data_IF_368436866877
#
_entry.id   IF_368436866877
#
_cell.length_a   1.000
_cell.length_b   1.000
_cell.length_c   1.000
_cell.angle_alpha   90.00
_cell.angle_beta   90.00
_cell.angle_gamma   90.00
#
_symmetry.space_group_name_H-M   'P 1'
#
loop_
_entity.id
_entity.type
_entity.pdbx_description
1 polymer ?
#
# COMPACT_ATOMS: atom_id res chain seq x y z
N UNK A 1 -11.23 17.50 18.42
CA UNK A 1 -10.65 16.70 18.42
C UNK A 1 -9.41 17.77 18.40
N UNK A 2 -8.22 17.44 19.06
CA UNK A 2 -7.03 17.90 18.41
C UNK A 2 -6.24 17.46 16.93
N UNK A 3 -6.30 18.56 16.38
CA UNK A 3 -5.31 18.03 15.12
C UNK A 3 -4.16 17.27 15.19
N UNK A 4 -3.90 15.47 14.65
CA UNK A 4 -2.62 14.87 14.70
C UNK A 4 -1.63 15.47 13.26
N UNK A 5 -0.62 15.65 14.26
CA UNK A 5 1.03 16.20 13.47
C UNK A 5 1.62 14.89 12.88
N UNK A 6 0.92 14.82 11.81
CA UNK A 6 1.51 13.88 10.90
C UNK A 6 3.36 14.27 10.54
N UNK A 7 4.61 13.59 10.17
CA UNK A 7 5.44 13.78 9.58
C UNK A 7 5.95 12.97 8.74
N UNK A 8 6.22 13.23 7.22
CA UNK A 8 6.70 12.08 6.45
C UNK A 8 8.34 11.72 6.05
N UNK A 9 8.89 10.26 6.57
CA UNK A 9 10.21 10.36 6.16
C UNK A 9 10.24 9.52 4.53
N UNK A 10 10.80 10.33 3.77
CA UNK A 10 10.75 9.44 2.29
C UNK A 10 9.58 10.42 1.15
N UNK A 11 9.97 11.20 0.87
CA UNK A 11 9.07 12.03 -0.33
C UNK A 11 9.34 11.85 -1.71
N UNK A 12 9.27 10.34 -1.86
CA UNK A 12 9.60 9.68 -3.13
C UNK A 12 7.33 9.83 -3.45
N UNK A 13 7.52 8.17 -3.98
CA UNK A 13 6.25 8.04 -5.04
C UNK A 13 5.38 8.06 -3.73
N UNK A 14 5.33 7.29 -2.66
CA UNK A 14 4.14 6.74 -1.79
C UNK A 14 4.33 8.12 -0.33
N UNK A 15 5.51 8.26 -0.02
CA UNK A 15 5.37 9.97 0.63
C UNK A 15 4.36 11.18 -0.23
N UNK A 16 4.69 11.69 -1.17
CA UNK A 16 4.28 12.25 -2.19
C UNK A 16 2.97 12.25 -2.64
N UNK A 17 1.76 11.08 -2.81
CA UNK A 17 0.93 10.73 -2.66
C UNK A 17 -0.28 10.74 -1.61
N UNK A 18 0.27 10.27 -0.59
CA UNK A 18 0.36 10.70 1.26
C UNK A 18 -0.24 12.05 0.98
N UNK A 19 0.61 13.01 0.99
CA UNK A 19 0.74 14.59 1.01
C UNK A 19 -0.36 14.78 0.10
N UNK A 20 -0.47 14.59 -0.72
CA UNK A 20 -1.79 14.97 -1.67
C UNK A 20 -3.44 14.26 -1.36
N UNK A 21 -3.02 13.26 -0.65
CA UNK A 21 -4.62 13.23 0.00
C UNK A 21 -4.74 13.61 1.62
N UNK A 22 -3.86 13.55 2.20
CA UNK A 22 -3.83 14.29 3.34
C UNK A 22 -4.28 15.78 3.67
N UNK A 23 -3.55 16.46 2.33
CA UNK A 23 -3.40 18.01 2.40
C UNK A 23 -4.75 18.70 2.10
N UNK A 24 -5.66 18.74 3.17
CA UNK A 24 -7.17 19.06 3.10
C UNK A 24 -7.77 18.51 4.06
N UNK A 25 -7.23 17.15 4.72
CA UNK A 25 -8.02 16.29 5.45
C UNK A 25 -8.24 16.79 6.89
N UNK A 26 -9.27 16.86 7.10
CA UNK A 26 -9.67 16.78 8.48
C UNK A 26 -9.32 16.21 9.60
N UNK A 27 -8.49 16.76 10.88
CA UNK A 27 -7.90 16.47 11.69
C UNK A 27 -7.02 16.00 11.56
N UNK A 28 -6.08 16.19 10.48
CA UNK A 28 -4.72 15.34 9.99
C UNK A 28 -3.75 16.57 9.56
N UNK A 29 -2.70 16.93 9.95
CA UNK A 29 -1.73 18.22 9.51
C UNK A 29 -0.68 17.56 9.17
N UNK A 30 -0.12 17.89 8.33
CA UNK A 30 1.41 17.53 7.75
C UNK A 30 2.89 18.56 8.19
N UNK A 31 3.54 18.31 8.87
CA UNK A 31 3.96 19.20 9.80
C UNK A 31 5.39 19.27 9.62
N UNK A 32 6.02 18.55 8.89
CA UNK A 32 7.55 18.10 8.47
C UNK A 32 7.75 17.19 7.34
N UNK A 33 8.55 17.40 6.76
CA UNK A 33 8.84 16.44 6.09
C UNK A 33 10.48 16.00 5.43
N UNK A 34 10.92 15.12 5.58
CA UNK A 34 12.54 14.64 5.28
C UNK A 34 12.83 13.63 3.91
N UNK A 35 13.53 14.41 3.33
CA UNK A 35 14.23 13.76 2.02
C UNK A 35 15.56 14.32 1.80
N UNK A 36 16.73 13.27 1.03
CA UNK A 36 18.04 13.53 0.91
C UNK A 36 18.20 14.55 -0.78
N UNK A 37 16.62 14.76 -0.96
CA UNK A 37 16.32 15.30 -1.85
C UNK A 37 16.05 17.04 -1.75
N UNK A 38 16.56 17.99 -2.73
CA UNK A 38 16.51 19.39 -2.81
C UNK A 38 14.70 20.03 -2.84
N UNK A 39 14.31 20.95 -1.84
CA UNK A 39 13.15 21.59 -1.90
C UNK A 39 12.25 21.97 -2.96
N UNK A 40 13.00 22.50 -4.26
CA UNK A 40 12.71 22.48 -5.79
C UNK A 40 12.42 21.15 -6.40
N UNK A 41 13.20 20.23 -6.01
CA UNK A 41 12.53 18.76 -6.49
C UNK A 41 11.77 18.21 -6.17
N UNK A 42 11.72 18.13 -5.42
CA UNK A 42 10.47 17.49 -4.73
C UNK A 42 9.49 18.60 -4.54
N UNK A 43 8.79 20.01 -4.98
CA UNK A 43 7.84 20.31 -5.09
C UNK A 43 7.35 20.43 -6.37
N UNK A 44 8.65 20.38 -7.17
CA UNK A 44 8.07 20.11 -8.85
C UNK A 44 7.77 18.34 -9.21
N UNK A 45 7.80 17.65 -8.56
CA UNK A 45 7.85 16.24 -8.77
C UNK A 45 6.48 16.01 -7.55
N UNK A 46 6.17 16.96 -6.62
CA UNK A 46 4.87 17.23 -5.99
C UNK A 46 3.61 17.32 -6.92
N UNK A 47 4.22 18.86 -7.83
CA UNK A 47 3.14 19.39 -8.64
C UNK A 47 2.67 18.39 -10.03
N UNK A 48 4.04 17.61 -10.49
CA UNK A 48 3.61 17.46 -12.15
C UNK A 48 3.91 15.49 -11.40
N UNK A 49 3.15 14.52 -11.98
CA UNK A 49 3.32 13.14 -11.16
C UNK A 49 2.58 12.93 -12.99
N UNK A 50 3.53 11.65 -13.47
CA UNK A 50 3.39 11.00 -15.19
C UNK A 50 1.94 10.26 -15.08
N UNK A 51 2.12 9.20 -13.79
CA UNK A 51 0.68 8.25 -13.58
C UNK A 51 -0.46 9.36 -12.88
N UNK A 52 -0.41 9.16 -11.91
CA UNK A 52 -1.32 10.80 -11.47
C UNK A 52 -1.80 11.92 -11.48
N UNK A 53 -0.87 12.43 -12.64
CA UNK A 53 -1.55 13.61 -12.88
C UNK A 53 -0.86 15.03 -12.18
N UNK A 54 -1.09 15.95 -12.50
CA UNK A 54 -1.02 17.26 -12.10
C UNK A 54 -1.70 17.40 -10.54
N UNK A 55 -0.87 17.92 -9.56
CA UNK A 55 -1.61 18.23 -8.34
C UNK A 55 -2.55 19.74 -8.41
N UNK A 56 -3.76 19.75 -8.21
CA UNK A 56 -4.19 20.90 -7.97
C UNK A 56 -4.18 21.80 -7.27
N UNK A 57 -3.06 22.42 -6.62
CA UNK A 57 -1.91 22.90 -5.78
C UNK A 57 -1.07 23.81 -6.43
N UNK A 58 -1.14 25.40 -5.87
CA UNK A 58 -0.03 25.99 -5.60
C UNK A 58 0.85 25.60 -5.27
N UNK A 59 1.93 24.67 -5.47
CA UNK A 59 3.38 24.37 -5.48
C UNK A 59 4.55 25.32 -5.27
N UNK A 60 5.05 25.47 -4.42
CA UNK A 60 6.29 26.42 -4.70
C UNK A 60 7.60 26.45 -3.67
N UNK A 61 8.68 25.70 -4.13
CA UNK A 61 9.83 26.05 -2.91
C UNK A 61 10.27 26.84 -2.58
N UNK A 62 10.87 26.86 -0.90
CA UNK A 62 12.34 28.05 -0.64
C UNK A 62 13.54 27.56 -0.22
N UNK A 63 14.14 27.55 0.16
CA UNK A 63 15.06 26.92 0.40
C UNK A 63 15.81 25.54 1.26
N UNK A 64 14.36 25.77 2.06
CA UNK A 64 14.28 24.30 3.00
C UNK A 64 13.01 24.41 3.29
N UNK A 65 11.99 24.07 2.62
CA UNK A 65 10.97 24.25 2.67
C UNK A 65 9.71 24.30 1.00
N UNK A 66 8.49 23.22 1.50
CA UNK A 66 7.51 23.45 -0.02
C UNK A 66 6.24 24.19 0.78
N UNK A 67 6.23 24.90 -0.32
CA UNK A 67 4.85 25.80 -0.02
C UNK A 67 3.63 25.41 -0.66
N UNK A 68 2.38 24.90 -0.39
CA UNK A 68 1.43 24.40 -0.86
C UNK A 68 0.17 25.45 -0.74
N UNK A 69 -0.68 26.44 -1.81
CA UNK A 69 -1.53 27.41 -1.46
C UNK A 69 -1.05 27.89 -0.15
N UNK A 70 0.31 28.50 0.16
CA UNK A 70 0.34 29.00 1.27
C UNK A 70 0.77 28.32 2.17
N UNK A 71 0.48 27.51 2.49
CA UNK A 71 0.91 26.51 3.35
C UNK A 71 2.37 25.97 3.99
N UNK A 72 3.42 26.56 4.31
CA UNK A 72 4.55 26.05 4.39
C UNK A 72 5.01 24.76 5.09
N UNK A 73 5.25 23.92 4.54
CA UNK A 73 6.15 22.19 5.16
C UNK A 73 7.25 22.53 5.47
N UNK A 74 8.08 22.66 6.25
CA UNK A 74 9.37 22.26 6.50
C UNK A 74 10.18 21.19 5.76
N UNK A 75 11.29 20.83 5.00
CA UNK A 75 12.23 20.38 4.62
C UNK A 75 13.19 19.91 5.11
N UNK A 76 13.75 18.58 5.87
CA UNK A 76 14.96 18.04 6.48
C UNK A 76 15.68 17.13 5.44
N UNK A 77 16.97 16.91 5.68
CA UNK A 77 17.65 16.09 4.68
C UNK A 77 18.42 15.21 5.71
N UNK A 78 18.14 14.66 6.60
CA UNK A 78 18.62 13.72 7.65
C UNK A 78 18.79 12.11 7.25
N UNK A 79 20.26 11.43 6.93
CA UNK A 79 20.01 10.53 6.58
C UNK A 79 19.68 9.70 7.76
N UNK A 80 20.02 9.77 8.96
CA UNK A 80 19.83 9.23 10.40
C UNK A 80 18.40 9.75 10.75
N UNK A 81 17.40 8.74 11.17
CA UNK A 81 15.92 9.05 11.49
C UNK A 81 16.17 9.52 13.14
N UNK A 82 16.83 9.19 13.86
CA UNK A 82 17.35 9.52 15.04
C UNK A 82 17.85 11.13 15.08
N UNK A 83 17.82 11.65 14.20
CA UNK A 83 18.74 13.38 13.77
C UNK A 83 17.92 13.69 13.29
N UNK A 84 16.64 13.66 13.05
CA UNK A 84 15.30 14.16 12.58
C UNK A 84 14.48 15.03 13.94
N UNK A 85 14.38 16.44 13.71
CA UNK A 85 14.10 17.14 14.77
C UNK A 85 12.05 16.62 14.77
N UNK A 86 11.58 15.69 15.19
CA UNK A 86 10.58 15.60 14.79
C UNK A 86 9.64 16.19 16.12
N UNK A 87 10.61 16.00 17.54
CA UNK A 87 10.18 16.27 18.90
C UNK A 87 9.98 18.49 18.29
N UNK A 88 10.71 18.85 17.94
CA UNK A 88 10.22 20.57 17.43
C UNK A 88 9.00 20.52 16.53
N UNK A 89 8.80 19.82 16.15
CA UNK A 89 7.18 19.76 15.46
C UNK A 89 6.27 19.37 16.16
N UNK A 90 6.62 18.67 17.58
CA UNK A 90 5.97 17.58 18.41
C UNK A 90 5.11 16.67 17.66
N UNK A 91 5.28 15.80 16.76
CA UNK A 91 5.17 14.87 15.72
C UNK A 91 4.59 13.82 16.39
N UNK A 92 3.22 13.68 16.00
CA UNK A 92 2.28 12.43 16.67
C UNK A 92 2.78 11.24 15.92
N UNK A 93 2.48 11.30 14.70
CA UNK A 93 2.85 9.78 13.76
C UNK A 93 3.76 10.56 12.72
N UNK A 94 5.06 9.69 12.51
CA UNK A 94 5.62 9.70 11.15
C UNK A 94 5.30 8.42 10.30
N UNK A 95 5.16 8.95 9.03
CA UNK A 95 4.54 7.53 8.17
C UNK A 95 6.02 7.64 7.38
N UNK A 96 6.86 6.89 7.42
CA UNK A 96 8.32 5.98 7.22
C UNK A 96 7.90 5.37 5.88
N UNK A 97 8.63 5.88 4.79
CA UNK A 97 8.26 6.17 3.02
C UNK A 97 9.24 5.70 2.19
N UNK A 98 10.05 6.04 3.09
CA UNK A 98 11.90 5.45 2.30
C UNK A 98 11.93 3.76 2.18
N UNK A 99 11.37 2.97 2.12
CA UNK A 99 11.46 1.32 2.26
C UNK A 99 13.27 1.10 2.76
N UNK A 100 13.62 2.14 3.51
CA UNK A 100 15.10 1.39 3.88
C UNK A 100 14.92 1.29 5.96
N UNK A 101 14.08 1.38 6.56
CA UNK A 101 13.51 1.40 7.69
C UNK A 101 12.73 0.85 8.08
N UNK A 102 12.46 -0.47 7.26
CA UNK A 102 11.14 -1.31 7.58
C UNK A 102 11.43 -2.58 8.52
N UNK A 103 12.39 -2.54 9.43
CA UNK A 103 12.70 -3.07 10.43
C UNK A 103 12.57 -2.75 11.81
N UNK A 104 11.33 -3.37 12.86
CA UNK A 104 11.23 -2.51 13.82
C UNK A 104 12.40 -2.07 14.21
N UNK A 105 13.40 -2.41 14.80
CA UNK A 105 14.10 -1.85 15.85
C UNK A 105 14.98 -0.74 15.10
N UNK A 106 14.95 -0.51 13.65
CA UNK A 106 15.45 0.67 12.90
C UNK A 106 14.62 1.54 12.76
N UNK A 107 13.20 1.31 12.80
CA UNK A 107 11.99 2.00 12.84
C UNK A 107 11.65 3.00 14.11
N UNK A 108 12.28 2.61 15.04
CA UNK A 108 12.35 2.78 16.31
C UNK A 108 13.39 4.24 16.55
N UNK A 109 14.36 4.53 15.89
CA UNK A 109 14.97 5.82 15.46
C UNK A 109 14.12 6.56 15.73
N UNK A 110 12.92 6.65 14.70
CA UNK A 110 11.94 7.91 14.99
C UNK A 110 11.74 8.43 15.88
N UNK A 111 11.47 7.31 16.95
CA UNK A 111 10.66 7.54 18.71
C UNK A 111 12.19 8.21 18.85
N UNK A 112 12.99 7.85 19.13
CA UNK A 112 13.84 8.66 19.89
C UNK A 112 14.17 10.35 19.15
N UNK A 113 13.80 10.26 18.12
CA UNK A 113 13.63 11.65 17.70
C UNK A 113 12.57 12.45 17.96
N UNK A 114 11.40 11.40 18.94
CA UNK A 114 10.26 12.48 19.63
C UNK A 114 9.22 12.64 18.88
N UNK A 115 8.92 11.53 17.99
CA UNK A 115 7.72 11.03 17.27
C UNK A 115 7.00 10.30 18.50
N UNK A 116 5.88 10.18 18.24
CA UNK A 116 4.83 9.63 19.67
C UNK A 116 4.77 7.66 18.51
N UNK A 117 4.67 7.82 17.11
CA UNK A 117 3.93 6.32 16.54
C UNK A 117 4.43 7.08 15.52
N UNK A 118 4.93 5.63 15.02
CA UNK A 118 5.57 5.80 13.32
C UNK A 118 4.34 4.22 12.30
N UNK A 119 4.64 4.60 11.89
CA UNK A 119 4.00 3.84 10.81
C UNK A 119 4.71 3.96 9.30
N UNK A 120 4.71 2.47 9.17
CA UNK A 120 5.94 2.30 7.72
C UNK A 120 5.19 1.60 6.90
N UNK A 121 5.27 1.91 5.67
CA UNK A 121 4.75 2.20 4.09
C UNK A 121 5.01 1.12 3.50
N UNK A 122 5.38 0.00 4.56
CA UNK A 122 6.08 -1.30 3.50
C UNK A 122 5.55 -2.47 4.46
N UNK A 123 5.74 -3.88 3.91
CA UNK A 123 6.34 -5.39 4.96
C UNK A 123 7.07 -4.88 5.95
N UNK A 124 7.08 -5.19 6.92
CA UNK A 124 7.73 -4.88 7.80
C UNK A 124 8.06 -6.14 8.58
N UNK A 125 9.31 -5.64 9.46
CA UNK A 125 9.64 -7.19 10.59
C UNK A 125 9.98 -6.90 11.76
N UNK A 126 10.34 -8.10 12.65
CA UNK A 126 10.32 -7.64 14.09
C UNK A 126 8.93 -8.05 15.08
N UNK A 127 8.55 -7.78 15.82
CA UNK A 127 7.15 -8.23 16.63
C UNK A 127 6.79 -6.61 16.73
N UNK A 128 5.54 -6.47 15.74
CA UNK A 128 5.24 -5.65 15.37
C UNK A 128 3.46 -6.11 14.44
N UNK A 129 2.46 -5.33 14.46
CA UNK A 129 1.19 -5.28 13.68
C UNK A 129 1.15 -5.32 12.77
N UNK A 130 0.46 -5.85 11.39
CA UNK A 130 0.71 -5.43 10.06
C UNK A 130 -1.06 -5.00 9.75
N UNK A 131 -1.03 -4.02 9.34
CA UNK A 131 -2.66 -3.53 9.19
C UNK A 131 -2.62 -3.42 7.46
N UNK A 132 -4.05 -4.19 7.63
CA UNK A 132 -5.31 -3.86 6.23
C UNK A 132 -5.79 -3.39 6.60
N UNK A 133 -6.23 -2.43 6.08
CA UNK A 133 -7.75 -1.28 6.42
C UNK A 133 -8.98 -1.75 5.89
N UNK A 134 -9.76 -1.86 7.17
CA UNK A 134 -10.90 -2.71 6.74
C UNK A 134 -10.91 -4.44 6.34
N UNK A 135 -9.96 -4.95 6.84
CA UNK A 135 -9.37 -6.27 7.15
C UNK A 135 -9.26 -6.67 8.56
N UNK A 136 -8.40 -6.15 9.23
CA UNK A 136 -7.86 -5.99 10.51
C UNK A 136 -7.33 -4.91 11.60
N UNK A 137 -7.84 -3.61 10.86
CA UNK A 137 -7.50 -2.44 11.65
C UNK A 137 -8.17 -2.20 12.94
N UNK A 138 -9.27 -3.29 13.34
CA UNK A 138 -10.29 -2.86 14.62
C UNK A 138 -9.32 -4.45 15.34
N UNK A 139 -7.88 -4.17 15.03
CA UNK A 139 -7.12 -5.38 16.05
C UNK A 139 -6.18 -3.95 17.31
N UNK A 140 -5.97 -3.10 16.56
CA UNK A 140 -4.89 -1.83 16.77
C UNK A 140 -6.14 -1.22 18.00
N UNK A 141 -5.40 -0.80 19.15
CA UNK A 141 -6.20 -0.54 20.38
C UNK A 141 -5.41 0.52 21.00
N UNK A 142 -4.96 1.49 20.23
CA UNK A 142 -3.74 2.81 20.65
C UNK A 142 -2.43 2.43 21.09
N UNK A 143 -2.02 1.64 21.70
CA UNK A 143 -0.81 0.93 22.94
C UNK A 143 0.23 0.26 22.02
N UNK A 144 -0.05 0.30 20.39
CA UNK A 144 0.92 0.22 19.23
C UNK A 144 2.01 1.31 19.44
N UNK A 145 3.30 1.11 19.01
CA UNK A 145 4.21 2.32 19.08
C UNK A 145 4.59 2.37 17.67
N UNK A 146 4.61 1.43 17.01
CA UNK A 146 4.93 1.07 15.67
C UNK A 146 4.02 0.30 14.64
N UNK A 147 3.68 -0.12 13.73
CA UNK A 147 2.91 -0.56 12.78
C UNK A 147 3.44 -0.63 11.32
N UNK A 148 3.09 -2.09 10.96
CA UNK A 148 3.31 -1.75 9.11
C UNK A 148 1.74 -2.08 8.53
N UNK A 149 1.83 -1.18 7.38
CA UNK A 149 0.54 -1.27 6.81
C UNK A 149 0.62 -1.96 5.02
N UNK A 150 1.74 -3.12 5.34
CA UNK A 150 1.58 -4.31 4.48
C UNK A 150 2.05 -3.57 2.92
N UNK A 151 2.19 -4.47 2.58
CA UNK A 151 2.25 -4.07 1.00
C UNK A 151 1.22 -3.69 0.16
N UNK A 152 1.50 -3.05 -1.36
CA UNK A 152 0.10 -2.79 -1.97
C UNK A 152 -0.63 -4.12 -2.78
N UNK A 153 0.28 -5.38 -2.97
CA UNK A 153 -0.61 -6.23 -3.44
C UNK A 153 -1.12 -7.34 -1.96
N UNK A 154 -0.88 -7.00 -0.84
CA UNK A 154 -1.40 -7.65 0.36
C UNK A 154 -2.96 -6.56 0.60
N UNK A 155 -2.51 -5.35 0.59
CA UNK A 155 -4.27 -4.78 0.71
C UNK A 155 -5.13 -4.98 -0.48
N UNK A 156 -4.58 -5.63 -1.68
CA UNK A 156 -5.53 -6.05 -2.56
C UNK A 156 -5.94 -7.29 -2.29
N UNK A 157 -5.49 -8.24 -2.04
CA UNK A 157 -5.69 -9.56 -2.21
C UNK A 157 -6.68 -9.85 -0.56
N UNK A 158 -6.20 -8.96 0.01
CA UNK A 158 -6.81 -9.57 1.99
C UNK A 158 -8.38 -9.42 1.35
N UNK A 159 -9.24 -8.00 1.19
CA UNK A 159 -10.45 -8.22 1.46
C UNK A 159 -11.14 -8.94 0.72
N UNK A 160 -10.47 -9.73 -0.83
CA UNK A 160 -10.46 -10.59 -1.36
C UNK A 160 -11.10 -12.14 -0.55
N UNK A 161 -9.21 -12.56 -0.31
CA UNK A 161 -9.29 -13.47 0.47
C UNK A 161 -10.17 -13.46 1.82
N UNK A 162 -10.41 -12.66 2.19
CA UNK A 162 -11.18 -12.54 3.53
C UNK A 162 -12.96 -13.11 3.29
N UNK A 163 -13.02 -12.91 2.20
CA UNK A 163 -14.74 -13.33 1.79
C UNK A 163 -14.55 -14.71 1.53
N UNK A 164 -13.85 -14.67 0.56
CA UNK A 164 -13.69 -16.68 0.00
C UNK A 164 -13.31 -17.28 1.14
N UNK A 165 -12.83 -17.15 2.55
CA UNK A 165 -12.25 -17.73 3.68
C UNK A 165 -13.47 -17.81 4.84
N UNK A 166 -13.77 -16.93 4.47
CA UNK A 166 -15.38 -16.27 5.41
C UNK A 166 -16.16 -17.17 4.95
N UNK A 167 -16.71 -16.89 3.83
CA UNK A 167 -18.40 -17.61 3.31
C UNK A 167 -17.81 -18.99 2.50
N UNK A 168 -16.54 -19.50 2.27
CA UNK A 168 -16.58 -20.62 1.51
C UNK A 168 -15.28 -21.25 2.30
N UNK A 169 -14.52 -21.00 2.37
CA UNK A 169 -13.37 -21.62 3.12
C UNK A 169 -12.39 -22.20 2.45
N UNK A 170 -11.54 -21.58 2.22
CA UNK A 170 -9.93 -21.89 1.49
C UNK A 170 -9.18 -22.86 1.96
N UNK A 171 -9.42 -24.20 1.36
CA UNK A 171 -8.59 -25.07 1.23
C UNK A 171 -7.02 -24.69 0.88
N UNK A 172 -6.70 -24.38 0.15
CA UNK A 172 -5.57 -24.42 -0.31
C UNK A 172 -5.62 -23.01 -1.42
N UNK A 173 -4.60 -22.21 -2.39
CA UNK A 173 -4.54 -22.03 -3.57
C UNK A 173 -3.52 -21.20 -3.64
N UNK A 174 -3.27 -20.55 -4.82
CA UNK A 174 -2.11 -19.89 -5.60
C UNK A 174 -2.73 -18.27 -5.80
N UNK A 175 -1.58 -17.66 -5.72
CA UNK A 175 -2.05 -16.15 -6.31
C UNK A 175 -1.27 -15.94 -7.16
N UNK A 176 -1.81 -14.57 -8.12
CA UNK A 176 -0.60 -14.31 -9.57
C UNK A 176 -0.83 -12.78 -9.35
N UNK A 177 0.37 -12.23 -8.91
CA UNK A 177 -0.12 -10.73 -9.15
C UNK A 177 0.41 -10.25 -10.82
N UNK A 178 -0.30 -9.77 -11.29
CA UNK A 178 0.54 -9.03 -12.84
C UNK A 178 0.13 -7.51 -12.27
N UNK A 179 1.45 -7.21 -12.18
CA UNK A 179 1.63 -5.65 -11.45
C UNK A 179 3.16 -4.78 -12.14
N UNK A 180 2.34 -3.78 -12.11
CA UNK A 180 3.30 -2.52 -12.82
C UNK A 180 4.63 -2.99 -12.64
N UNK A 181 5.58 -2.33 -13.58
CA UNK A 181 7.24 -2.15 -12.22
C UNK A 181 7.24 -0.94 -11.67
N UNK A 182 8.26 -1.49 -11.05
CA UNK A 182 8.16 -0.29 -9.52
C UNK A 182 9.72 0.11 -9.20
N UNK A 183 10.38 1.26 -8.95
CA UNK A 183 11.58 1.72 -8.93
C UNK A 183 12.44 0.83 -8.54
N UNK A 184 12.36 -0.73 -8.13
CA UNK A 184 12.82 -1.27 -7.54
C UNK A 184 13.52 -1.47 -8.78
N UNK A 185 13.16 -2.08 -10.02
CA UNK A 185 13.99 -2.79 -11.23
C UNK A 185 14.53 -1.37 -11.71
N UNK A 186 15.72 -1.84 -12.97
CA UNK A 186 16.57 -1.25 -13.53
C UNK A 186 15.70 -0.49 -15.18
N UNK A 187 15.81 0.68 -15.26
CA UNK A 187 15.10 0.91 -16.70
C UNK A 187 15.63 0.34 -17.70
N UNK A 188 17.00 0.50 -17.30
CA UNK A 188 17.89 -0.67 -18.87
C UNK A 188 18.58 -1.54 -18.11
N UNK A 189 19.28 -2.46 -18.79
CA UNK A 189 19.93 -3.83 -18.44
C UNK A 189 21.20 -3.01 -17.89
N UNK A 190 21.60 -3.93 -16.41
CA UNK A 190 22.09 -3.03 -15.45
C UNK A 190 22.50 -4.10 -14.42
N UNK A 191 23.93 -3.42 -13.58
CA UNK A 191 23.62 -4.84 -12.31
C UNK A 191 22.65 -3.86 -11.26
N UNK A 192 21.99 -5.01 -10.49
CA UNK A 192 20.77 -4.53 -9.76
C UNK A 192 21.64 -4.69 -8.44
N UNK A 193 21.19 -3.61 -7.63
CA UNK A 193 22.01 -3.26 -6.15
C UNK A 193 22.05 -4.25 -5.26
N UNK A 194 20.97 -5.27 -5.01
CA UNK A 194 21.02 -6.96 -4.74
C UNK A 194 20.99 -8.21 -5.01
N UNK A 195 21.94 -8.24 -6.53
CA UNK A 195 22.03 -9.16 -7.30
C UNK A 195 20.78 -10.02 -7.79
N UNK A 196 19.83 -9.21 -8.05
CA UNK A 196 18.69 -10.01 -8.60
C UNK A 196 18.32 -9.59 -10.44
N UNK A 197 19.11 -10.93 -10.75
CA UNK A 197 19.59 -10.66 -12.14
C UNK A 197 18.04 -10.82 -13.22
N UNK A 198 16.61 -10.67 -12.63
CA UNK A 198 15.32 -10.53 -13.45
C UNK A 198 15.20 -8.98 -13.07
N UNK A 199 15.09 -8.37 -11.83
CA UNK A 199 15.13 -6.91 -12.05
C UNK A 199 15.91 -6.14 -12.34
N UNK A 200 17.45 -7.11 -12.58
CA UNK A 200 18.57 -6.13 -13.54
C UNK A 200 18.29 -5.55 -15.62
N UNK A 201 17.12 -6.42 -15.44
CA UNK A 201 16.75 -5.78 -16.96
C UNK A 201 15.56 -4.95 -16.98
N UNK A 202 15.49 -4.36 -18.50
CA UNK A 202 14.97 -3.47 -18.66
C UNK A 202 13.00 -3.34 -18.25
N UNK A 203 13.25 -2.69 -17.75
CA UNK A 203 11.77 -3.22 -16.65
C UNK A 203 10.30 -2.58 -18.03
N UNK A 204 10.44 -1.57 -18.42
CA UNK A 204 9.35 -1.13 -19.51
C UNK A 204 9.29 -2.45 -21.04
N UNK A 205 10.39 -3.04 -20.91
CA UNK A 205 10.27 -3.65 -21.77
C UNK A 205 10.52 -5.32 -21.59
N UNK A 206 9.97 -5.90 -20.44
CA UNK A 206 9.88 -7.19 -20.62
C UNK A 206 8.93 -7.15 -19.56
N UNK A 207 7.99 -8.61 -19.69
CA UNK A 207 7.36 -9.08 -18.50
C UNK A 207 8.48 -9.69 -17.19
N UNK A 208 8.59 -9.67 -16.10
CA UNK A 208 9.70 -10.06 -14.88
C UNK A 208 8.80 -10.66 -13.98
N UNK A 209 9.42 -12.03 -14.32
CA UNK A 209 8.95 -13.05 -13.42
C UNK A 209 9.85 -12.67 -11.77
N UNK A 210 8.84 -12.16 -10.48
CA UNK A 210 9.52 -12.02 -9.15
C UNK A 210 9.08 -13.68 -8.42
N UNK A 211 9.38 -13.35 -7.09
CA UNK A 211 8.51 -13.79 -6.36
C UNK A 211 8.33 -12.46 -4.77
N UNK A 212 6.85 -12.66 -4.52
CA UNK A 212 5.73 -11.91 -3.56
C UNK A 212 5.87 -11.99 -2.42
N UNK A 213 6.29 -10.95 -1.54
CA UNK A 213 5.72 -11.47 -0.30
C UNK A 213 4.05 -11.59 0.40
N UNK A 214 3.34 -11.60 -0.84
CA UNK A 214 1.79 -11.10 -0.31
C UNK A 214 1.18 -12.66 0.05
N UNK A 215 1.72 -13.32 -0.41
CA UNK A 215 0.99 -14.44 -0.49
C UNK A 215 1.13 -15.09 1.71
N UNK A 216 2.27 -14.81 1.86
CA UNK A 216 2.81 -15.22 2.70
C UNK A 216 2.25 -14.17 4.24
N UNK A 217 2.45 -12.97 3.71
CA UNK A 217 1.87 -11.86 4.58
C UNK A 217 0.75 -12.21 4.89
N UNK A 218 0.10 -12.55 3.85
CA UNK A 218 -1.54 -12.48 4.45
C UNK A 218 -1.98 -13.33 5.70
N UNK A 219 -1.58 -14.84 6.30
CA UNK A 219 -0.99 -14.90 7.43
C UNK A 219 -1.03 -14.05 8.60
N UNK A 220 -0.54 -12.74 8.22
CA UNK A 220 -0.45 -11.84 9.50
C UNK A 220 -1.41 -10.98 9.78
N UNK A 221 -2.18 -11.10 8.38
CA UNK A 221 -3.40 -10.44 8.59
C UNK A 221 -4.81 -11.37 8.88
N UNK A 222 -5.38 -11.91 8.22
CA UNK A 222 -5.79 -13.43 8.59
C UNK A 222 -5.22 -14.33 8.52
N UNK A 223 -5.09 -14.55 10.18
CA UNK A 223 -4.36 -16.05 10.54
C UNK A 223 -4.94 -17.38 9.81
N UNK A 224 -5.88 -17.47 10.01
CA UNK A 224 -7.01 -18.81 9.29
C UNK A 224 -6.05 -18.78 7.47
N UNK A 225 -5.79 -18.06 6.93
CA UNK A 225 -4.88 -18.49 6.01
C UNK A 225 -3.33 -18.51 5.97
N UNK A 226 -2.69 -18.80 6.76
CA UNK A 226 -1.47 -18.77 7.08
C UNK A 226 -1.48 -20.55 6.53
N UNK A 227 -0.27 -20.65 5.42
CA UNK A 227 0.23 -21.53 4.89
C UNK A 227 -1.06 -22.40 4.13
N UNK A 228 -1.83 -21.85 3.58
CA UNK A 228 -3.44 -21.99 2.40
C UNK A 228 -2.44 -21.32 1.65
N UNK A 229 -2.15 -20.21 1.17
CA UNK A 229 -1.81 -19.74 -0.04
C UNK A 229 -0.14 -19.25 0.04
N UNK A 230 0.17 -19.57 -2.06
CA UNK A 230 1.02 -19.31 -2.43
C UNK A 230 1.40 -18.28 -3.11
N UNK A 231 2.08 -17.67 -3.73
CA UNK A 231 2.29 -17.59 -5.38
C UNK A 231 3.89 -16.56 -5.66
N UNK A 232 3.28 -15.84 -6.65
CA UNK A 232 4.55 -14.77 -7.65
C UNK A 232 4.16 -13.78 -8.06
N UNK A 233 4.85 -12.74 -8.52
CA UNK A 233 4.32 -11.69 -9.18
C UNK A 233 5.22 -11.77 -10.49
N UNK A 234 4.31 -10.96 -11.80
CA UNK A 234 4.98 -11.24 -12.87
C UNK A 234 4.47 -9.28 -13.17
N UNK A 235 5.74 -8.64 -12.96
CA UNK A 235 5.89 -7.20 -13.62
C UNK A 235 5.76 -7.15 -15.18
N UNK A 236 4.99 -6.38 -15.24
CA UNK A 236 4.53 -6.06 -16.86
C UNK A 236 4.91 -4.38 -17.42
N UNK A 237 5.12 -4.08 -17.91
CA UNK A 237 5.26 -2.78 -18.95
C UNK A 237 4.41 -1.99 -18.84
N UNK A 238 3.98 -1.93 -17.54
CA UNK A 238 2.85 -0.17 -17.29
C UNK A 238 3.19 0.47 -16.11
N UNK A 239 2.99 1.37 -16.00
CA UNK A 239 3.50 2.56 -15.01
C UNK A 239 2.76 2.41 -13.90
N UNK A 240 1.19 2.08 -13.92
CA UNK A 240 0.84 1.90 -12.63
C UNK A 240 -0.31 0.81 -12.98
N UNK A 241 -1.08 0.44 -11.93
CA UNK A 241 -2.32 -0.75 -12.56
C UNK A 241 -1.73 -2.01 -12.64
N UNK A 242 -2.34 -2.64 -11.56
CA UNK A 242 -1.76 -3.95 -11.37
C UNK A 242 -3.22 -4.52 -11.31
N UNK A 243 -3.11 -6.09 -11.21
CA UNK A 243 -4.52 -6.91 -10.70
C UNK A 243 -4.02 -7.68 -9.91
N UNK A 244 -4.95 -8.82 -9.35
CA UNK A 244 -4.42 -9.59 -8.37
C UNK A 244 -5.16 -11.25 -8.69
N UNK A 245 -4.87 -12.33 -8.82
CA UNK A 245 -5.81 -13.32 -9.40
C UNK A 245 -5.62 -14.18 -8.44
N UNK A 246 -6.38 -14.97 -7.53
CA UNK A 246 -6.68 -16.09 -7.03
C UNK A 246 -6.87 -17.22 -7.26
N UNK A 247 -6.76 -18.42 -7.50
CA UNK A 247 -6.98 -19.91 -7.93
C UNK A 247 -6.60 -20.23 -7.00
N UNK A 248 -8.06 -20.93 -6.16
CA UNK A 248 -8.01 -21.77 -4.88
C UNK A 248 -9.29 -22.88 -5.58
N UNK A 249 -9.19 -24.12 -4.48
CA UNK A 249 -9.87 -25.05 -3.94
C UNK A 249 -10.76 -24.55 -2.54
N UNK A 250 -12.05 -24.40 -2.37
CA UNK A 250 -12.94 -24.61 -1.65
C UNK A 250 -13.20 -25.06 -0.72
N UNK A 251 -13.86 -25.37 0.62
CA UNK A 251 -14.73 -26.49 1.21
C UNK A 251 -15.72 -26.53 0.84
N UNK A 252 -16.27 -25.49 0.07
CA UNK A 252 -18.19 -25.24 0.12
C UNK A 252 -17.75 -25.05 -1.48
N UNK A 253 -18.90 -26.00 -2.32
CA UNK A 253 -19.10 -25.61 -3.66
C UNK A 253 -19.53 -24.49 -4.10
N UNK A 254 -19.34 -23.87 -4.93
CA UNK A 254 -20.51 -22.36 -5.18
C UNK A 254 -20.26 -21.84 -7.01
N UNK A 255 -21.08 -21.40 -7.27
CA UNK A 255 -21.06 -20.81 -8.68
C UNK A 255 -20.85 -19.38 -8.83
N UNK A 256 -20.64 -19.15 -9.96
CA UNK A 256 -19.76 -17.63 -10.72
C UNK A 256 -20.86 -16.83 -9.64
N UNK A 257 -22.27 -17.02 -9.60
CA UNK A 257 -23.42 -16.06 -8.95
C UNK A 257 -22.85 -16.06 -8.06
N UNK A 258 -22.99 -16.76 -7.09
CA UNK A 258 -22.47 -16.78 -5.72
C UNK A 258 -21.82 -16.19 -4.95
N UNK A 259 -20.21 -16.42 -6.00
CA UNK A 259 -19.18 -15.84 -5.74
C UNK A 259 -19.10 -14.52 -5.55
N UNK A 260 -19.83 -14.11 -7.29
CA UNK A 260 -19.81 -12.18 -6.89
C UNK A 260 -20.61 -11.56 -5.87
N UNK A 261 -21.72 -12.95 -6.05
CA UNK A 261 -22.91 -12.30 -4.80
C UNK A 261 -22.25 -11.80 -3.37
N UNK A 262 -21.71 -12.58 -2.90
CA UNK A 262 -20.38 -12.28 -1.82
C UNK A 262 -19.98 -11.37 -1.62
N UNK A 263 -18.90 -11.05 -2.75
CA UNK A 263 -18.09 -10.33 -3.20
C UNK A 263 -18.88 -8.75 -3.06
N UNK A 264 -19.84 -8.61 -3.79
CA UNK A 264 -20.82 -7.50 -4.12
C UNK A 264 -21.46 -7.18 -2.57
N UNK A 265 -21.47 -8.21 -1.64
CA UNK A 265 -22.35 -7.94 -0.74
C UNK A 265 -21.35 -7.30 0.71
N UNK A 266 -20.06 -7.34 0.05
CA UNK A 266 -19.18 -7.35 1.02
C UNK A 266 -18.40 -6.19 0.66
N UNK A 267 -18.97 -5.63 -0.89
CA UNK A 267 -17.78 -4.22 -0.45
C UNK A 267 -18.75 -2.94 0.63
N UNK A 268 -17.46 -2.46 0.39
CA UNK A 268 -17.01 -1.27 1.18
C UNK A 268 -16.15 0.49 0.59
N UNK A 269 -16.17 1.05 1.34
CA UNK A 269 -14.88 2.02 0.97
C UNK A 269 -13.99 1.73 0.46
N UNK A 270 -12.77 0.67 1.22
CA UNK A 270 -12.08 -0.17 0.76
C UNK A 270 -11.89 -1.50 0.01
N UNK A 271 -13.34 -2.20 -0.21
CA UNK A 271 -13.33 -2.93 -1.44
C UNK A 271 -14.13 -2.64 -2.48
N UNK A 272 -13.99 -2.68 -3.71
CA UNK A 272 -14.83 -2.31 -4.54
C UNK A 272 -15.10 -3.76 -5.38
N UNK A 273 -16.38 -3.36 -6.24
CA UNK A 273 -17.09 -3.88 -7.12
C UNK A 273 -17.28 -3.59 -8.27
N UNK A 274 -16.71 -4.06 -9.18
CA UNK A 274 -17.51 -3.80 -11.06
C UNK A 274 -17.84 -5.03 -11.77
N UNK A 275 -18.69 -4.77 -12.55
CA UNK A 275 -19.00 -5.50 -13.81
C UNK A 275 -18.64 -5.19 -15.22
N UNK A 276 -18.05 -4.38 -15.06
CA UNK A 276 -17.63 -3.20 -16.38
C UNK A 276 -16.22 -4.14 -16.52
N UNK A 277 -15.76 -4.10 -18.37
CA UNK A 277 -15.14 -4.84 -18.88
C UNK A 277 -13.68 -3.56 -18.64
N UNK A 278 -13.50 -3.48 -17.77
CA UNK A 278 -12.13 -2.31 -17.56
C UNK A 278 -10.71 -3.34 -17.53
N UNK A 279 -9.56 -2.71 -18.19
CA UNK A 279 -8.38 -2.48 -18.07
C UNK A 279 -7.22 -1.56 -17.26
N UNK A 280 -6.34 -2.02 -16.97
CA UNK A 280 -5.32 -1.39 -16.09
C UNK A 280 -5.24 0.16 -16.20
N UNK A 281 -5.83 0.81 -17.36
CA UNK A 281 -5.65 2.59 -17.26
C UNK A 281 -6.89 2.79 -16.72
N UNK A 282 -7.94 2.27 -16.50
CA UNK A 282 -9.21 2.64 -15.76
C UNK A 282 -9.27 2.74 -14.47
N UNK A 283 -8.05 2.00 -13.77
CA UNK A 283 -7.63 1.72 -12.57
C UNK A 283 -6.85 2.87 -12.17
N UNK A 284 -6.44 3.42 -13.29
CA UNK A 284 -5.48 4.68 -12.42
C UNK A 284 -5.97 5.41 -11.31
N UNK A 285 -5.15 5.82 -9.95
CA UNK A 285 -6.27 6.90 -9.41
C UNK A 285 -7.36 6.57 -8.58
N UNK A 286 -7.97 5.26 -8.84
CA UNK A 286 -8.85 4.71 -7.59
C UNK A 286 -8.74 4.54 -6.51
N UNK A 287 -9.33 4.97 -5.78
CA UNK A 287 -9.63 4.93 -4.24
C UNK A 287 -9.70 3.48 -3.56
N UNK A 288 -10.19 2.63 -3.80
CA UNK A 288 -10.41 1.43 -4.10
C UNK A 288 -8.95 0.54 -3.36
N UNK A 289 -8.76 0.00 -2.23
CA UNK A 289 -7.54 -0.61 -1.75
C UNK A 289 -7.83 -2.12 -2.66
N UNK A 290 -8.73 -2.68 -2.85
CA UNK A 290 -8.81 -3.71 -4.14
C UNK A 290 -10.17 -3.32 -4.74
N UNK A 291 -10.42 -3.24 -5.87
CA UNK A 291 -11.33 -3.17 -6.92
C UNK A 291 -12.07 -5.03 -7.61
N UNK A 292 -12.97 -5.52 -6.95
CA UNK A 292 -13.49 -7.11 -7.40
C UNK A 292 -13.79 -6.66 -8.80
N UNK A 293 -13.53 -7.85 -9.68
CA UNK A 293 -13.80 -7.98 -10.99
C UNK A 293 -14.69 -9.03 -11.49
N UNK A 294 -16.18 -8.98 -11.59
CA UNK A 294 -16.84 -9.87 -11.51
C UNK A 294 -16.99 -10.69 -12.85
N UNK A 295 -16.01 -9.63 -13.65
CA UNK A 295 -16.54 -10.42 -15.53
C UNK A 295 -15.01 -11.61 -15.29
N UNK A 296 -14.25 -11.81 -14.06
CA UNK A 296 -13.15 -12.28 -14.53
C UNK A 296 -13.48 -13.30 -13.47
N UNK A 297 -14.27 -13.59 -12.82
CA UNK A 297 -14.76 -15.03 -12.35
C UNK A 297 -15.07 -16.18 -12.76
N UNK A 298 -14.30 -17.22 -12.26
CA UNK A 298 -14.41 -18.62 -12.96
C UNK A 298 -14.55 -19.63 -11.87
N UNK A 299 -15.24 -20.82 -12.47
CA UNK A 299 -15.36 -21.82 -11.35
C UNK A 299 -15.73 -22.93 -12.70
N UNK A 300 -14.52 -24.07 -12.32
CA UNK A 300 -14.31 -24.93 -12.69
C UNK A 300 -14.59 -26.36 -12.19
N UNK A 301 -15.31 -27.42 -12.49
CA UNK A 301 -15.52 -28.86 -11.79
C UNK A 301 -14.92 -29.64 -12.70
N UNK A 302 -14.01 -30.61 -11.83
CA UNK A 302 -13.37 -31.61 -12.22
C UNK A 302 -13.77 -32.88 -11.51
N UNK A 303 -14.50 -33.70 -11.78
CA UNK A 303 -14.88 -34.62 -10.77
C UNK A 303 -15.41 -34.49 -9.57
N UNK A 304 -15.55 -34.48 -8.54
CA UNK A 304 -15.90 -33.49 -7.11
C UNK A 304 -14.73 -32.97 -6.74
N UNK A 305 -13.61 -32.49 -7.64
CA UNK A 305 -13.05 -31.16 -7.07
C UNK A 305 -13.98 -29.77 -7.89
N UNK A 306 -13.88 -28.67 -7.31
CA UNK A 306 -13.91 -27.43 -7.61
C UNK A 306 -13.06 -26.46 -7.65
N UNK A 307 -12.10 -25.63 -8.83
CA UNK A 307 -11.56 -25.01 -9.08
C UNK A 307 -12.05 -23.43 -9.26
N UNK A 308 -11.59 -22.86 -7.80
CA UNK A 308 -12.28 -20.99 -8.35
C UNK A 308 -11.21 -20.12 -9.03
N UNK A 309 -11.39 -18.87 -9.61
CA UNK A 309 -10.87 -18.10 -9.63
C UNK A 309 -11.39 -16.92 -9.60
N UNK A 310 -10.54 -15.83 -9.02
CA UNK A 310 -11.19 -14.82 -8.82
C UNK A 310 -9.85 -13.46 -8.80
N UNK A 311 -10.51 -12.49 -9.62
CA UNK A 311 -9.35 -11.34 -9.80
C UNK A 311 -10.29 -9.97 -9.16
N UNK A 312 -8.88 -8.95 -8.32
CA UNK A 312 -9.07 -7.85 -8.07
C UNK A 312 -8.26 -6.70 -8.73
N UNK A 313 -8.54 -5.54 -8.88
CA UNK A 313 -7.69 -4.47 -9.55
C UNK A 313 -6.95 -3.79 -8.69
N UNK A 314 -6.21 -3.11 -8.79
CA UNK A 314 -5.74 -2.02 -8.04
C UNK A 314 -4.10 -1.04 -8.26
N UNK A 315 -4.44 0.27 -8.10
CA UNK A 315 -3.80 1.19 -8.37
C UNK A 315 -2.46 0.85 -7.41
N UNK A 316 -1.50 0.18 -7.54
CA UNK A 316 -0.32 -0.13 -6.89
C UNK A 316 -0.12 0.94 -6.04
N UNK A 317 -0.12 2.19 -6.82
CA UNK A 317 0.21 3.40 -6.07
C UNK A 317 -1.03 4.21 -4.98
N UNK A 318 -2.37 4.56 -6.04
CA UNK A 318 -3.21 5.40 -5.06
C UNK A 318 -3.98 4.56 -4.46
N UNK A 319 -4.16 3.09 -4.80
CA UNK A 319 -4.84 2.27 -3.89
C UNK A 319 -4.68 2.02 -2.43
N UNK A 320 -3.05 1.81 -2.40
CA UNK A 320 -2.01 1.66 -1.21
C UNK A 320 -2.36 2.88 -0.59
N UNK A 321 -1.72 3.82 -1.14
CA UNK A 321 -1.75 4.93 -0.42
C UNK A 321 -3.04 5.36 0.20
N UNK A 322 -4.24 5.47 -0.30
CA UNK A 322 -5.82 5.07 0.12
C UNK A 322 -6.04 4.49 1.25
N UNK A 323 -5.57 3.19 1.50
CA UNK A 323 -5.50 2.57 2.69
C UNK A 323 -4.34 2.72 4.11
N UNK A 324 -3.21 3.20 3.00
CA UNK A 324 -2.73 3.47 4.33
C UNK A 324 -3.04 5.53 5.16
N UNK A 325 -3.69 6.15 4.30
CA UNK A 325 -4.35 7.24 5.18
C UNK A 325 -5.27 7.07 5.82
N UNK A 326 -6.32 6.13 5.17
CA UNK A 326 -7.52 5.58 6.61
C UNK A 326 -6.93 5.00 7.76
N UNK A 327 -5.97 3.88 7.53
CA UNK A 327 -5.16 3.40 8.39
C UNK A 327 -4.45 4.66 9.55
N UNK A 328 -3.87 5.38 9.07
CA UNK A 328 -3.23 6.80 9.76
C UNK A 328 -4.20 7.42 10.39
N UNK A 329 -5.42 7.96 9.65
CA UNK A 329 -6.43 8.65 10.25
C UNK A 329 -7.22 7.64 11.43
N UNK A 330 -7.44 6.35 11.34
CA UNK A 330 -7.96 5.41 12.38
C UNK A 330 -6.92 5.74 13.21
N UNK A 331 -5.92 4.92 13.30
CA UNK A 331 -4.90 5.03 14.15
C UNK A 331 -4.92 6.06 14.80
N UNK A 332 -4.90 7.49 14.41
CA UNK A 332 -4.67 8.85 15.09
C UNK A 332 -5.92 9.03 15.89
N UNK A 333 -7.06 8.64 15.41
CA UNK A 333 -8.18 8.90 16.75
C UNK A 333 -7.85 7.85 18.19
N UNK A 334 -7.18 7.09 17.99
CA UNK A 334 -6.46 6.00 18.90
C UNK A 334 -5.90 6.89 20.00
N UNK A 335 -4.99 7.83 19.48
CA UNK A 335 -3.94 8.47 20.18
C UNK A 335 -4.42 9.57 20.89
N UNK A 336 -5.71 10.02 20.47
CA UNK A 336 -6.24 11.32 21.01
C UNK A 336 -6.85 10.75 21.97
N UNK A 337 -7.09 9.78 22.11
CA UNK A 337 -8.06 9.52 23.63
C UNK A 337 -7.48 8.93 24.88
#
# INVERSE_FOLDING_TARGET
MSTVKVAINGFGRIGRLVYRQIYKMDGIDVVAINDLTSPKVLAHLLKYDTAQGRFDADVKATENSIVVNGDEVKIYAQKNPAEIPWKAHEVDVVLECTGFFTDKAKAEAHLTAGARKVVISAPATGDLKTIVFNVNHNILDGSETIISCASCTTNCLAPMAQVLEEKFGIVNGLMTTIHAYTNDQNTQDAPHPKGDLRRARAAAQNIVPNSTGAAKAIGLVLPSLKGKLDGSAQRVPTLTGSLTEVTAILNKKTTVEELNAAMKAASNESFGYTEDEIVSSDIIGIHFGSLFDATQTRVQNVGDTQLVRTVSWYDNEMSYVSQLVRTVHYFAKLISK
#
